data_IF_073518638656
#
_entry.id   IF_073518638656
#
_cell.length_a   1.000
_cell.length_b   1.000
_cell.length_c   1.000
_cell.angle_alpha   90.00
_cell.angle_beta   90.00
_cell.angle_gamma   90.00
#
_symmetry.space_group_name_H-M   'P 1'
#
loop_
_entity.id
_entity.type
_entity.pdbx_description
1 polymer ?
#
# COMPACT_ATOMS: atom_id res chain seq x y z
N UNK A 1 13.52 -13.47 -4.98
CA UNK A 1 12.98 -13.83 -6.62
C UNK A 1 11.76 -12.46 -6.82
N UNK A 2 12.04 -11.92 -8.11
CA UNK A 2 11.13 -11.34 -8.35
C UNK A 2 9.99 -11.79 -9.15
N UNK A 3 8.37 -11.45 -8.99
CA UNK A 3 7.82 -12.07 -9.86
C UNK A 3 7.79 -11.32 -11.18
N UNK A 4 7.20 -12.11 -12.40
CA UNK A 4 7.13 -11.53 -13.50
C UNK A 4 5.84 -10.60 -13.62
N UNK A 5 6.07 -9.45 -14.28
CA UNK A 5 5.32 -8.32 -14.61
C UNK A 5 3.72 -8.81 -14.78
N UNK A 6 3.86 -9.66 -15.78
CA UNK A 6 2.32 -10.36 -16.36
C UNK A 6 1.93 -10.81 -15.19
N UNK A 7 2.24 -11.71 -14.52
CA UNK A 7 2.40 -12.45 -13.21
C UNK A 7 1.18 -11.82 -12.08
N UNK A 8 1.31 -10.14 -12.30
CA UNK A 8 0.70 -9.46 -11.33
C UNK A 8 -0.88 -9.99 -10.70
N UNK A 9 -1.08 -10.16 -9.65
CA UNK A 9 -2.43 -10.59 -9.30
C UNK A 9 -2.84 -9.05 -8.56
N UNK A 10 -4.47 -9.20 -8.41
CA UNK A 10 -4.92 -7.67 -7.79
C UNK A 10 -4.84 -8.00 -6.38
N UNK A 11 -4.60 -9.18 -5.72
CA UNK A 11 -3.83 -9.02 -4.38
C UNK A 11 -2.27 -8.57 -4.13
N UNK A 12 -1.65 -9.31 -5.37
CA UNK A 12 -0.40 -8.47 -5.73
C UNK A 12 -0.06 -6.96 -5.39
N UNK A 13 -1.70 -6.23 -6.38
CA UNK A 13 -0.91 -4.69 -6.70
C UNK A 13 -1.42 -3.89 -5.32
N UNK A 14 -2.48 -4.23 -4.53
CA UNK A 14 -2.72 -4.19 -3.52
C UNK A 14 -1.85 -3.79 -2.42
N UNK A 15 -0.67 -5.48 -2.52
CA UNK A 15 0.10 -5.10 -1.82
C UNK A 15 1.31 -4.24 -1.68
N UNK A 16 1.26 -4.22 -3.25
CA UNK A 16 2.33 -3.57 -3.91
C UNK A 16 2.14 -2.10 -3.29
N UNK A 17 1.12 -1.42 -3.07
CA UNK A 17 0.71 0.16 -2.68
C UNK A 17 1.17 0.13 -0.96
N UNK A 18 0.45 -1.22 -0.41
CA UNK A 18 1.53 -1.55 0.76
C UNK A 18 2.78 -0.97 1.12
N UNK A 19 3.28 -1.80 0.68
CA UNK A 19 4.98 -1.72 0.66
C UNK A 19 5.52 -0.28 0.25
N UNK A 20 4.89 0.10 -1.03
CA UNK A 20 5.71 1.77 -1.55
C UNK A 20 5.65 2.29 -0.43
N UNK A 21 4.38 2.58 0.69
CA UNK A 21 4.16 3.32 1.65
C UNK A 21 5.15 2.96 2.53
N UNK A 22 5.61 1.67 2.76
CA UNK A 22 6.68 1.33 3.56
C UNK A 22 8.05 1.62 3.17
N UNK A 23 8.44 1.66 2.18
CA UNK A 23 9.83 2.24 1.18
C UNK A 23 9.68 3.50 1.50
N UNK A 24 8.64 4.47 1.10
CA UNK A 24 8.81 5.95 0.55
C UNK A 24 10.43 6.65 1.06
N UNK A 25 10.22 6.08 2.92
CA UNK A 25 11.14 7.25 3.34
C UNK A 25 12.62 6.10 3.39
N UNK A 26 13.15 5.33 2.66
CA UNK A 26 14.21 4.77 2.65
C UNK A 26 14.26 3.63 3.69
N UNK A 27 13.34 3.78 4.63
CA UNK A 27 13.44 2.51 6.28
C UNK A 27 12.21 2.15 6.53
N UNK A 28 12.42 0.83 5.96
CA UNK A 28 10.97 0.63 6.38
C UNK A 28 10.99 -0.06 8.05
N UNK A 29 9.69 0.21 8.52
CA UNK A 29 9.56 0.44 9.71
C UNK A 29 9.17 -1.09 10.13
N UNK A 30 9.35 -1.62 11.21
CA UNK A 30 8.86 -2.87 11.90
C UNK A 30 7.32 -3.10 12.04
N UNK A 31 6.81 -1.77 12.39
CA UNK A 31 5.28 -1.40 12.72
C UNK A 31 4.91 -2.09 11.34
N UNK A 32 5.30 -0.95 10.19
CA UNK A 32 4.56 -1.23 8.98
C UNK A 32 4.48 -2.33 8.32
N UNK A 33 5.50 -3.51 8.58
CA UNK A 33 5.86 -4.64 8.24
C UNK A 33 4.56 -5.70 8.64
N UNK A 34 4.15 -5.34 10.50
CA UNK A 34 3.58 -6.29 11.05
C UNK A 34 2.08 -5.83 10.51
N UNK A 35 2.11 -4.55 10.48
CA UNK A 35 0.55 -4.21 10.09
C UNK A 35 0.12 -4.66 7.90
N UNK A 36 1.27 -4.99 7.87
CA UNK A 36 1.26 -5.62 6.20
C UNK A 36 0.82 -6.97 6.44
N UNK A 37 1.60 -7.58 7.30
CA UNK A 37 1.29 -9.16 7.49
C UNK A 37 -0.32 -9.19 7.89
N UNK A 38 -0.49 -8.76 9.24
CA UNK A 38 -1.85 -8.47 9.65
C UNK A 38 -3.26 -8.74 8.87
N UNK A 39 -2.96 -7.08 7.89
CA UNK A 39 -3.51 -7.46 7.01
C UNK A 39 -4.24 -8.62 6.06
N UNK A 40 -3.27 -9.01 5.32
CA UNK A 40 -2.99 -10.22 4.79
C UNK A 40 -3.75 -11.11 5.00
N UNK A 41 -3.25 -11.57 6.71
CA UNK A 41 -3.76 -12.67 7.49
C UNK A 41 -5.29 -12.29 7.61
N UNK A 42 -6.06 -11.23 7.83
CA UNK A 42 -7.13 -11.02 8.46
C UNK A 42 -8.24 -10.77 7.13
N UNK A 43 -7.95 -9.41 6.31
CA UNK A 43 -8.95 -9.05 5.76
C UNK A 43 -9.28 -9.80 4.53
N UNK A 44 -10.62 -9.60 4.17
CA UNK A 44 -11.57 -10.99 3.33
C UNK A 44 -11.04 -10.69 1.75
N UNK A 45 -10.50 -9.02 1.16
CA UNK A 45 -9.89 -9.43 0.01
C UNK A 45 -8.55 -9.84 -0.28
N UNK A 46 -7.68 -10.74 0.90
CA UNK A 46 -6.59 -11.87 0.94
C UNK A 46 -7.10 -12.85 0.97
N UNK A 47 -8.14 -13.67 1.09
CA UNK A 47 -8.62 -14.49 1.88
C UNK A 47 -7.91 -15.71 1.36
N UNK A 48 -7.52 -16.14 -0.18
CA UNK A 48 -6.90 -17.41 -0.11
C UNK A 48 -5.55 -16.80 -0.61
N UNK A 49 -4.97 -15.29 -0.24
CA UNK A 49 -3.73 -15.06 -0.58
C UNK A 49 -2.38 -16.46 0.31
N UNK A 50 -2.01 -16.50 -1.11
CA UNK A 50 -0.50 -16.91 -0.43
C UNK A 50 0.23 -15.86 0.46
N UNK A 51 0.60 -15.61 1.27
CA UNK A 51 1.58 -14.49 2.02
C UNK A 51 3.08 -14.84 1.46
N UNK A 52 3.27 -16.10 1.52
CA UNK A 52 4.71 -15.83 0.82
C UNK A 52 5.22 -15.62 -0.28
N UNK A 53 4.20 -14.71 -1.13
CA UNK A 53 4.38 -14.18 -2.29
C UNK A 53 4.59 -12.43 -1.65
N UNK A 54 4.35 -11.75 -0.35
CA UNK A 54 4.68 -11.03 0.00
C UNK A 54 6.31 -10.56 -0.25
N UNK A 55 7.12 -11.29 -0.28
CA UNK A 55 8.68 -10.95 -0.57
C UNK A 55 8.78 -10.76 -1.81
N UNK A 56 8.37 -11.61 -2.72
CA UNK A 56 8.10 -11.42 -4.13
C UNK A 56 7.75 -9.91 -4.70
N UNK A 57 6.72 -9.72 -4.05
CA UNK A 57 6.29 -8.57 -4.13
C UNK A 57 6.94 -7.37 -3.58
N UNK A 58 7.25 -7.26 -2.84
CA UNK A 58 8.42 -6.50 -1.95
C UNK A 58 9.31 -6.33 -2.81
N UNK A 59 10.33 -7.16 -3.42
CA UNK A 59 11.67 -7.20 -3.96
C UNK A 59 11.00 -6.16 -5.23
N UNK A 60 10.22 -6.92 -6.19
CA UNK A 60 9.63 -5.80 -7.67
C UNK A 60 9.44 -4.71 -7.08
N UNK A 61 8.58 -4.60 -5.98
CA UNK A 61 8.61 -2.56 -5.55
C UNK A 61 9.68 -2.09 -5.42
N UNK A 62 10.77 -2.58 -4.97
CA UNK A 62 11.71 -1.58 -4.43
C UNK A 62 13.16 -1.89 -5.60
N UNK A 63 12.89 -2.95 -6.25
CA UNK A 63 13.43 -2.91 -7.79
C UNK A 63 13.02 -1.52 -8.46
N UNK A 64 11.37 -1.47 -8.69
CA UNK A 64 11.12 -0.42 -9.28
C UNK A 64 11.50 1.07 -8.97
N UNK A 65 11.40 1.15 -7.35
CA UNK A 65 12.14 2.19 -6.66
C UNK A 65 13.25 2.71 -6.96
N UNK A 66 14.12 1.37 -7.66
CA UNK A 66 15.49 2.18 -7.90
C UNK A 66 15.73 3.08 -9.68
N UNK A 67 14.21 2.90 -9.99
CA UNK A 67 14.67 3.25 -11.44
C UNK A 67 13.74 4.72 -11.62
N UNK A 68 14.33 5.72 -12.55
CA UNK A 68 13.75 7.09 -12.58
C UNK A 68 12.45 7.00 -13.04
N UNK A 69 11.68 6.05 -13.28
CA UNK A 69 10.39 6.39 -14.14
C UNK A 69 9.72 5.30 -12.65
N UNK A 70 10.22 4.60 -11.72
CA UNK A 70 9.66 3.67 -10.81
C UNK A 70 8.49 3.65 -10.62
N UNK A 71 8.14 4.63 -9.84
CA UNK A 71 6.62 4.98 -9.29
C UNK A 71 5.82 5.03 -10.33
N UNK A 72 6.12 5.59 -11.56
CA UNK A 72 5.10 5.45 -12.63
C UNK A 72 4.62 4.38 -13.31
N UNK A 73 5.97 3.02 -13.08
CA UNK A 73 5.76 1.96 -13.44
C UNK A 73 4.63 1.07 -12.58
N UNK A 74 5.19 1.61 -11.17
CA UNK A 74 4.19 0.59 -10.45
C UNK A 74 2.97 1.34 -10.24
N UNK A 75 2.40 2.26 -11.01
CA UNK A 75 1.03 2.69 -10.43
C UNK A 75 0.21 2.13 -12.21
N UNK A 76 1.15 2.24 -13.08
CA UNK A 76 0.88 1.22 -14.62
C UNK A 76 0.67 -0.48 -13.93
N UNK A 77 1.09 -0.94 -13.43
CA UNK A 77 0.95 -1.55 -12.84
C UNK A 77 -0.34 -2.39 -11.93
N UNK A 78 -0.39 -1.13 -11.25
CA UNK A 78 -1.39 -1.62 -10.00
C UNK A 78 -3.02 -1.04 -10.52
N UNK A 79 -2.86 -0.55 -11.85
CA UNK A 79 -4.37 -0.04 -12.84
C UNK A 79 -4.60 -1.36 -13.62
N UNK A 80 -3.68 -1.96 -14.41
CA UNK A 80 -3.53 -3.56 -14.89
C UNK A 80 -4.01 -4.15 -14.26
N UNK A 81 -3.37 -4.24 -13.08
CA UNK A 81 -3.81 -5.90 -12.47
C UNK A 81 -4.93 -5.48 -11.14
N UNK A 82 -5.53 -4.37 -10.60
CA UNK A 82 -6.44 -3.99 -9.75
C UNK A 82 -8.03 -3.90 -10.65
N UNK A 83 -8.99 -4.32 -10.43
CA UNK A 83 -10.20 -3.56 -10.69
C UNK A 83 -10.51 -2.25 -9.92
N UNK A 84 -11.17 -1.77 -10.60
CA UNK A 84 -11.43 -0.17 -10.44
C UNK A 84 -11.88 -0.18 -8.96
N UNK A 85 -13.64 -1.16 -8.65
CA UNK A 85 -13.91 -1.13 -7.61
C UNK A 85 -13.18 -1.70 -6.19
N UNK A 86 -11.50 -1.91 -6.20
CA UNK A 86 -10.86 -1.99 -5.25
C UNK A 86 -10.12 -0.91 -5.15
N UNK A 87 -10.01 0.54 -6.07
CA UNK A 87 -8.90 1.79 -5.66
C UNK A 87 -9.15 2.01 -4.64
N UNK A 88 -9.92 2.22 -4.18
CA UNK A 88 -10.42 2.90 -2.83
C UNK A 88 -9.83 1.55 -1.50
N UNK A 89 -10.25 0.84 -1.79
CA UNK A 89 -9.78 -0.57 -0.92
C UNK A 89 -7.73 -0.45 -1.28
N UNK A 90 -7.39 -0.17 -1.86
CA UNK A 90 -6.05 0.35 -2.06
C UNK A 90 -5.29 1.22 -0.72
N UNK A 91 -5.96 2.18 -1.56
CA UNK A 91 -5.72 3.80 -0.63
C UNK A 91 -6.38 3.71 1.00
N UNK A 92 -6.97 2.76 1.27
CA UNK A 92 -7.50 2.55 2.79
C UNK A 92 -6.28 1.43 3.41
N UNK A 93 -5.80 0.63 2.81
CA UNK A 93 -4.89 -0.15 3.27
C UNK A 93 -3.48 0.49 3.34
N UNK A 94 -3.31 1.15 2.22
CA UNK A 94 -2.08 2.53 2.24
C UNK A 94 -2.10 2.98 3.35
N UNK A 95 -3.22 3.67 3.74
CA UNK A 95 -3.75 4.81 4.83
C UNK A 95 -3.45 3.66 6.38
N UNK A 96 -3.77 2.60 6.43
CA UNK A 96 -3.42 2.25 7.63
C UNK A 96 -1.98 1.62 7.86
N UNK A 97 -0.80 1.10 6.59
CA UNK A 97 0.14 0.96 6.95
C UNK A 97 0.57 2.49 7.38
N UNK A 98 0.66 3.58 6.81
CA UNK A 98 1.09 5.12 6.95
C UNK A 98 1.00 5.31 8.91
N UNK A 99 -0.52 4.93 9.30
CA UNK A 99 -0.37 4.83 10.35
C UNK A 99 -0.55 4.02 11.30
N UNK A 100 0.15 3.41 11.13
CA UNK A 100 0.42 1.87 12.11
C UNK A 100 1.45 2.57 13.14
N UNK A 101 2.42 3.39 12.74
CA UNK A 101 3.58 3.16 13.97
C UNK A 101 2.83 4.97 14.63
N UNK A 102 1.68 5.74 13.86
CA UNK A 102 1.26 6.84 14.14
C UNK A 102 2.23 7.81 14.18
N UNK A 103 3.06 7.64 13.35
CA UNK A 103 3.54 8.83 12.86
C UNK A 103 3.86 9.02 10.94
N UNK A 104 3.35 10.16 10.81
CA UNK A 104 3.23 10.25 9.24
C UNK A 104 4.53 11.39 8.46
N UNK A 105 5.70 10.54 8.25
CA UNK A 105 6.72 11.77 7.20
C UNK A 105 6.11 12.24 5.99
N UNK A 106 6.99 13.37 6.09
CA UNK A 106 6.51 14.38 4.66
C UNK A 106 6.68 13.02 3.52
N UNK A 107 7.69 12.43 3.37
CA UNK A 107 7.98 11.64 1.81
C UNK A 107 6.47 10.36 2.08
N UNK A 108 5.63 10.00 3.40
CA UNK A 108 4.91 8.94 3.01
C UNK A 108 3.26 9.94 2.97
N UNK A 109 3.09 10.74 3.54
CA UNK A 109 2.14 12.03 3.17
C UNK A 109 1.98 12.15 1.49
N UNK A 110 3.46 12.83 0.53
CA UNK A 110 3.58 12.71 -0.96
C UNK A 110 2.95 11.17 -1.24
N UNK A 111 3.62 10.13 -1.23
CA UNK A 111 3.50 9.22 -1.86
C UNK A 111 1.61 9.00 -1.49
N UNK A 112 1.32 9.06 0.06
CA UNK A 112 -0.29 9.04 -0.31
C UNK A 112 -0.93 9.44 -0.99
N UNK A 113 -0.43 10.93 -1.26
CA UNK A 113 -1.36 12.29 -2.14
C UNK A 113 -1.33 11.86 -3.85
N UNK A 114 0.03 11.26 -4.04
CA UNK A 114 -0.31 10.67 -5.47
C UNK A 114 -0.89 9.20 -5.78
N UNK A 115 -0.90 8.34 -4.62
CA UNK A 115 -1.57 7.25 -5.11
C UNK A 115 -3.08 7.62 -4.39
N UNK A 116 -3.71 8.27 -4.22
CA UNK A 116 -5.08 9.22 -4.07
C UNK A 116 -5.33 9.73 -5.43
N UNK A 117 -4.61 10.59 -6.33
CA UNK A 117 -4.88 10.90 -7.76
C UNK A 117 -4.92 10.00 -7.83
N UNK A 118 -3.64 8.69 -8.61
CA UNK A 118 -3.16 8.27 -10.02
C UNK A 118 -4.48 6.96 -9.46
N UNK A 119 -4.98 6.25 -8.31
CA UNK A 119 -6.43 5.75 -8.45
C UNK A 119 -7.62 6.17 -8.21
N UNK A 120 -7.65 7.66 -8.49
CA UNK A 120 -8.84 8.67 -8.78
C UNK A 120 -9.64 8.75 -7.93
N UNK A 121 -9.50 8.84 -6.34
CA UNK A 121 -10.04 8.40 -5.17
C UNK A 121 -10.76 9.98 -4.94
N UNK A 122 -11.93 9.97 -4.66
CA UNK A 122 -12.88 11.32 -4.34
C UNK A 122 -12.23 12.35 -3.58
N UNK A 123 -12.66 13.51 -3.65
CA UNK A 123 -11.94 14.19 -2.43
C UNK A 123 -12.52 13.62 -1.37
N UNK A 124 -13.91 13.58 -1.06
CA UNK A 124 -14.82 12.86 0.06
C UNK A 124 -14.24 11.37 0.42
N UNK A 125 -14.28 10.72 -0.35
CA UNK A 125 -13.90 9.52 0.44
C UNK A 125 -12.68 9.68 0.63
N UNK A 126 -11.42 10.21 0.24
CA UNK A 126 -10.26 10.17 0.79
C UNK A 126 -10.50 10.33 1.95
N UNK A 127 -11.16 11.84 2.36
CA UNK A 127 -11.29 12.63 3.75
C UNK A 127 -11.38 11.45 4.39
N UNK A 128 -12.97 10.65 4.20
CA UNK A 128 -13.17 9.45 5.20
C UNK A 128 -12.43 8.00 5.07
N UNK A 129 -11.76 7.76 4.44
CA UNK A 129 -10.61 6.97 4.78
C UNK A 129 -9.62 7.50 5.74
N UNK A 130 -9.26 8.52 5.26
CA UNK A 130 -7.85 9.05 5.55
C UNK A 130 -8.53 9.26 7.88
N UNK A 131 -9.74 9.85 7.98
CA UNK A 131 -9.94 10.16 9.01
C UNK A 131 -10.30 8.73 9.98
N UNK A 132 -10.61 7.43 8.92
CA UNK A 132 -11.39 6.23 9.78
C UNK A 132 -10.00 5.86 9.97
N UNK A 133 -8.49 5.77 9.15
CA UNK A 133 -7.11 5.06 9.54
C UNK A 133 -6.99 5.83 11.03
N UNK A 134 -7.17 7.26 10.88
CA UNK A 134 -6.48 7.97 11.85
C UNK A 134 -7.01 7.12 13.72
N UNK A 135 -8.55 7.18 13.39
CA UNK A 135 -9.24 6.63 14.71
C UNK A 135 -8.72 5.66 14.63
N UNK A 136 -8.79 4.62 14.31
CA UNK A 136 -8.11 3.24 14.32
C UNK A 136 -7.21 2.75 14.72
N UNK A 137 -6.11 4.25 15.10
CA UNK A 137 -4.86 4.04 14.81
C UNK A 137 -4.41 4.56 16.29
N UNK A 138 -5.38 5.23 16.83
CA UNK A 138 -5.03 6.07 17.96
C UNK A 138 -4.85 5.50 19.11
N UNK A 139 -4.41 5.41 20.32
CA UNK A 139 -3.75 4.86 21.39
C UNK A 139 -4.35 5.24 22.50
N UNK A 140 -4.65 4.94 23.71
CA UNK A 140 -5.27 5.20 25.04
C UNK A 140 -4.52 6.44 25.67
N UNK A 141 -3.24 6.60 25.05
CA UNK A 141 -2.41 7.62 25.72
C UNK A 141 -2.36 8.88 24.82
N UNK A 142 -3.38 9.26 24.28
CA UNK A 142 -3.12 10.42 23.81
C UNK A 142 -4.36 11.55 24.42
#
# INVERSE_FOLDING_TARGET
MTLELSSFSPCDALISVMVAVSVSDTNIRTSELVAIERMVNHMPVFADYDADRIRAVSQTVMSLFEEEDGLDALFGLVRDALPERLYETAYALACDVAAADGRLTDDEAELLREIRYELNVSRLNSAAIELSAQLRHRTLQE
#
